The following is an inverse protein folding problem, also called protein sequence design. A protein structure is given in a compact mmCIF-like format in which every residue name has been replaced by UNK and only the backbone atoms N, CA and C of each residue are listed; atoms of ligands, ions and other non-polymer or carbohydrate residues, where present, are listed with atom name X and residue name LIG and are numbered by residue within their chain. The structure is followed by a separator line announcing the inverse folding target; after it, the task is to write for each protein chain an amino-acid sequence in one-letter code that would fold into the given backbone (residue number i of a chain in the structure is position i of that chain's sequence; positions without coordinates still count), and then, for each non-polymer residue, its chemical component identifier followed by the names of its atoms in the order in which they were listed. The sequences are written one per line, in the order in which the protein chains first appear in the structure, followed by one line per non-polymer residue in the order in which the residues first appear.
data_IF_943885079540
#
_entry.id   IF_943885079540
#
_cell.length_a   1.000
_cell.length_b   1.000
_cell.length_c   1.000
_cell.angle_alpha   90.00
_cell.angle_beta   90.00
_cell.angle_gamma   90.00
#
_symmetry.space_group_name_H-M   'P 1'
#
loop_
_entity.id
_entity.type
_entity.pdbx_description
1 polymer ?
#
# COMPACT_ATOMS: atom_id res chain seq x y z
N UNK A 1 -5.34 -14.07 -16.45
CA UNK A 1 -5.91 -13.79 -15.30
C UNK A 1 -5.85 -12.14 -15.03
N UNK A 2 -4.20 -11.63 -15.29
CA UNK A 2 -3.73 -10.38 -15.10
C UNK A 2 -4.01 -9.67 -16.08
N UNK A 3 -3.91 -10.14 -17.62
CA UNK A 3 -4.08 -9.18 -18.48
C UNK A 3 -6.09 -9.45 -18.56
N UNK A 4 -6.69 -10.12 -18.05
CA UNK A 4 -8.24 -10.33 -18.59
C UNK A 4 -8.72 -8.94 -17.70
N UNK A 5 -8.21 -9.08 -16.47
CA UNK A 5 -8.54 -7.86 -15.25
C UNK A 5 -7.65 -6.32 -15.80
N UNK A 6 -7.14 -6.84 -16.41
CA UNK A 6 -6.86 -4.79 -16.64
C UNK A 6 -7.02 -4.54 -18.36
N UNK A 7 -7.83 -5.82 -19.07
CA UNK A 7 -8.69 -5.75 -20.24
C UNK A 7 -9.84 -4.99 -20.05
N UNK A 8 -10.36 -5.29 -18.64
CA UNK A 8 -11.86 -4.78 -17.71
C UNK A 8 -11.34 -3.95 -18.07
N UNK A 9 -10.31 -2.89 -17.33
CA UNK A 9 -10.47 -1.55 -17.65
C UNK A 9 -9.59 -1.44 -16.22
N UNK A 10 -9.17 -2.36 -15.47
CA UNK A 10 -8.35 -1.82 -13.78
C UNK A 10 -6.57 -1.23 -14.37
N UNK A 11 -6.91 -0.16 -13.85
CA UNK A 11 -6.04 0.36 -13.42
C UNK A 11 -3.90 0.03 -12.56
N UNK A 12 -4.79 -0.89 -11.65
CA UNK A 12 -4.13 -1.44 -10.70
C UNK A 12 -3.77 -3.00 -10.74
N UNK A 13 -2.49 -3.43 -10.47
CA UNK A 13 -2.68 -4.78 -9.98
C UNK A 13 -1.81 -5.10 -8.76
N UNK A 14 -2.58 -5.81 -8.02
CA UNK A 14 -1.43 -6.24 -7.11
C UNK A 14 -1.36 -7.87 -7.36
N UNK A 15 0.35 -8.43 -7.52
CA UNK A 15 0.71 -9.41 -7.65
C UNK A 15 0.81 -9.80 -6.35
N UNK A 16 0.39 -10.91 -5.59
CA UNK A 16 0.62 -11.47 -4.84
C UNK A 16 1.77 -12.71 -4.49
N UNK A 17 3.46 -12.26 -4.67
CA UNK A 17 4.30 -13.15 -4.57
C UNK A 17 4.74 -13.67 -2.94
N UNK A 18 4.35 -15.20 -2.79
CA UNK A 18 4.91 -16.06 -2.22
C UNK A 18 6.31 -16.80 -2.64
N UNK A 19 6.82 -17.56 -1.55
CA UNK A 19 7.80 -18.64 -1.40
C UNK A 19 6.99 -19.62 -1.19
N UNK A 20 5.62 -19.97 -0.98
CA UNK A 20 5.35 -20.94 -0.69
C UNK A 20 4.57 -22.40 -2.42
N UNK A 21 4.61 -23.42 -2.15
CA UNK A 21 4.30 -24.19 -3.01
C UNK A 21 2.62 -23.60 -3.52
N UNK A 22 2.19 -23.61 -4.66
CA UNK A 22 1.26 -23.03 -5.55
C UNK A 22 1.47 -22.13 -5.94
N UNK A 23 2.47 -20.87 -5.57
CA UNK A 23 2.66 -19.65 -5.63
C UNK A 23 3.48 -19.83 -7.14
N UNK A 24 4.14 -18.74 -7.26
CA UNK A 24 5.45 -18.20 -8.27
C UNK A 24 6.57 -19.40 -8.00
N UNK A 25 6.69 -19.94 -8.99
CA UNK A 25 8.12 -21.38 -9.23
C UNK A 25 8.29 -20.87 -10.27
N UNK A 26 8.78 -19.57 -11.05
CA UNK A 26 9.19 -19.81 -12.19
C UNK A 26 11.02 -19.29 -11.78
N UNK A 27 11.31 -18.67 -12.77
CA UNK A 27 12.97 -18.41 -12.72
C UNK A 27 13.45 -16.78 -12.54
N UNK A 28 13.98 -15.97 -12.18
CA UNK A 28 14.32 -14.67 -12.55
C UNK A 28 14.19 -14.01 -13.54
N UNK A 29 14.57 -14.95 -14.92
CA UNK A 29 14.29 -14.88 -16.09
C UNK A 29 12.85 -14.90 -16.71
N UNK A 30 11.83 -16.03 -15.87
CA UNK A 30 10.86 -15.98 -16.18
C UNK A 30 10.31 -15.05 -15.38
N UNK A 31 10.40 -13.77 -14.44
CA UNK A 31 9.54 -12.80 -13.98
C UNK A 31 10.06 -12.02 -14.94
N UNK A 32 11.29 -11.79 -15.06
CA UNK A 32 11.73 -10.85 -16.24
C UNK A 32 11.01 -10.59 -17.52
N UNK A 33 10.66 -11.89 -18.27
CA UNK A 33 9.98 -11.79 -19.14
C UNK A 33 8.19 -11.73 -19.05
N UNK A 34 7.87 -12.20 -17.62
CA UNK A 34 6.44 -11.83 -17.20
C UNK A 34 5.96 -10.45 -17.65
N UNK A 35 7.27 -9.51 -16.70
CA UNK A 35 7.06 -8.29 -16.50
C UNK A 35 6.93 -7.23 -17.63
N UNK A 36 8.07 -7.83 -18.70
CA UNK A 36 8.11 -7.27 -19.69
C UNK A 36 6.86 -7.46 -20.93
N UNK A 37 6.16 -8.15 -20.86
CA UNK A 37 5.01 -8.81 -21.29
C UNK A 37 4.03 -8.02 -20.85
N UNK A 38 3.74 -7.80 -19.46
CA UNK A 38 2.76 -7.01 -18.20
C UNK A 38 2.85 -5.34 -19.36
N UNK A 39 4.07 -4.62 -18.93
CA UNK A 39 4.45 -3.33 -19.28
C UNK A 39 3.65 -3.07 -20.49
N UNK A 40 4.91 -3.94 -21.58
CA UNK A 40 4.03 -3.86 -23.08
C UNK A 40 2.12 -3.95 -23.42
N UNK A 41 1.84 -4.30 -22.64
CA UNK A 41 0.12 -4.44 -22.03
C UNK A 41 -0.25 -3.64 -22.32
N UNK A 42 0.42 -2.52 -20.80
CA UNK A 42 -0.06 -2.49 -20.17
C UNK A 42 0.81 -1.34 -19.68
N UNK A 43 1.04 0.23 -20.39
CA UNK A 43 2.49 0.94 -19.92
C UNK A 43 2.00 1.62 -18.62
N UNK A 44 1.04 1.68 -18.62
CA UNK A 44 0.81 2.94 -17.36
C UNK A 44 0.00 2.66 -16.29
N UNK A 45 -0.07 0.96 -16.33
CA UNK A 45 -0.84 0.25 -15.04
C UNK A 45 0.11 0.34 -13.51
N UNK A 46 -0.79 0.98 -12.04
CA UNK A 46 0.20 0.77 -11.47
C UNK A 46 0.00 -0.79 -10.73
N UNK A 47 1.51 -1.00 -10.65
CA UNK A 47 1.56 -2.43 -10.36
C UNK A 47 2.20 -2.07 -8.48
N UNK A 48 1.46 -3.34 -7.79
CA UNK A 48 2.25 -3.38 -6.42
C UNK A 48 2.63 -4.83 -6.03
N UNK A 49 3.69 -5.11 -5.96
CA UNK A 49 4.10 -6.52 -5.24
C UNK A 49 3.80 -6.27 -3.70
N UNK A 50 2.90 -7.77 -3.53
CA UNK A 50 2.89 -7.74 -2.26
C UNK A 50 3.62 -9.45 -1.93
N UNK A 51 4.41 -8.91 -0.95
CA UNK A 51 5.37 -9.52 -0.18
C UNK A 51 5.11 -10.16 1.41
N UNK A 52 6.04 -10.93 1.31
CA UNK A 52 6.32 -11.92 3.23
C UNK A 52 7.14 -11.38 3.34
N UNK A 53 7.51 -10.33 4.35
CA UNK A 53 8.87 -9.69 4.50
C UNK A 53 9.57 -10.45 5.61
N UNK A 54 9.26 -12.11 5.94
CA UNK A 54 10.38 -12.24 6.71
C UNK A 54 11.46 -12.79 5.58
N UNK A 55 12.41 -12.64 6.69
CA UNK A 55 14.00 -12.19 5.94
C UNK A 55 14.31 -13.61 5.58
N UNK A 56 13.91 -14.70 6.21
CA UNK A 56 14.52 -15.69 5.61
C UNK A 56 13.28 -16.45 4.48
N UNK A 57 12.56 -16.13 4.02
CA UNK A 57 11.26 -15.85 3.13
C UNK A 57 12.04 -15.27 1.34
N UNK A 58 12.62 -14.19 1.86
CA UNK A 58 12.75 -13.69 0.56
C UNK A 58 13.63 -14.33 -0.65
N UNK A 59 14.72 -14.90 0.23
CA UNK A 59 15.13 -15.79 -1.03
C UNK A 59 14.87 -16.60 -2.00
N UNK A 60 13.72 -16.97 -1.20
CA UNK A 60 12.94 -17.81 -2.12
C UNK A 60 12.14 -17.48 -3.25
N UNK A 61 11.88 -15.83 -3.53
CA UNK A 61 11.68 -15.75 -4.41
C UNK A 61 12.26 -14.48 -5.06
N UNK A 62 11.83 -14.18 -6.50
CA UNK A 62 12.78 -13.14 -7.22
C UNK A 62 12.64 -11.44 -7.24
N UNK A 63 12.63 -11.33 -5.99
CA UNK A 63 11.91 -9.95 -5.98
C UNK A 63 12.67 -8.98 -6.61
N UNK A 64 13.84 -8.98 -6.91
CA UNK A 64 14.69 -8.14 -7.65
C UNK A 64 14.11 -8.00 -8.99
N UNK A 65 13.44 -8.94 -9.64
CA UNK A 65 12.82 -9.30 -10.68
C UNK A 65 11.36 -8.29 -10.96
N UNK A 66 10.41 -8.65 -10.25
CA UNK A 66 9.12 -8.00 -9.83
C UNK A 66 9.36 -6.98 -8.94
N UNK A 67 10.62 -6.55 -8.83
CA UNK A 67 10.68 -5.22 -8.21
C UNK A 67 10.78 -4.31 -9.24
N UNK A 68 11.59 -4.95 -10.07
CA UNK A 68 12.36 -3.96 -11.20
C UNK A 68 10.99 -3.31 -12.57
N UNK A 69 9.77 -3.75 -12.32
CA UNK A 69 8.81 -3.20 -13.36
C UNK A 69 7.47 -3.13 -12.20
N UNK A 70 7.91 -3.21 -10.38
CA UNK A 70 6.70 -2.77 -9.55
C UNK A 70 6.70 -0.85 -9.56
N UNK A 71 5.81 -0.18 -9.02
CA UNK A 71 5.65 0.78 -8.95
C UNK A 71 6.16 1.03 -7.25
N UNK A 72 5.51 -0.01 -6.41
CA UNK A 72 5.49 -0.17 -5.24
C UNK A 72 5.58 -1.84 -4.19
N UNK A 73 6.10 -1.39 -3.29
CA UNK A 73 5.98 -3.02 -2.78
C UNK A 73 4.89 -2.87 -1.52
N UNK A 74 4.40 -4.03 -1.33
CA UNK A 74 2.94 -3.89 -0.08
C UNK A 74 3.59 -4.99 0.62
N UNK A 75 4.75 -5.11 1.65
CA UNK A 75 4.99 -6.09 2.72
C UNK A 75 3.44 -6.46 4.04
N UNK A 76 3.08 -7.34 3.91
CA UNK A 76 2.41 -8.15 4.77
C UNK A 76 3.03 -8.14 5.98
N UNK A 77 2.41 -7.02 6.70
CA UNK A 77 2.64 -6.52 7.93
C UNK A 77 1.56 -7.75 8.32
N UNK A 78 2.07 -8.60 9.12
CA UNK A 78 1.12 -9.26 9.78
C UNK A 78 1.45 -10.13 11.50
N UNK A 79 1.54 -9.00 12.23
CA UNK A 79 2.51 -8.80 13.71
C UNK A 79 2.05 -10.16 14.41
N UNK A 80 0.51 -11.09 14.58
CA UNK A 80 0.05 -11.49 15.37
C UNK A 80 -0.42 -13.17 14.79
N UNK A 81 -0.63 -12.53 13.57
CA UNK A 81 -1.00 -13.72 12.58
C UNK A 81 0.16 -14.90 12.40
N UNK A 82 1.13 -14.55 12.35
CA UNK A 82 2.58 -14.82 12.28
C UNK A 82 3.61 -15.12 13.07
N UNK A 83 2.87 -14.71 14.61
CA UNK A 83 3.83 -15.08 15.45
C UNK A 83 3.60 -16.27 16.21
N UNK A 84 4.65 -16.46 16.63
CA UNK A 84 5.10 -18.36 16.94
C UNK A 84 6.01 -17.99 17.58
N UNK A 85 6.70 -19.03 18.42
CA UNK A 85 7.99 -18.97 19.09
C UNK A 85 9.12 -19.78 17.60
N UNK A 86 8.80 -20.33 16.71
CA UNK A 86 9.59 -20.31 15.49
C UNK A 86 10.07 -19.54 14.80
N UNK A 87 8.56 -18.15 14.32
CA UNK A 87 9.05 -17.14 13.58
C UNK A 87 9.94 -15.83 14.36
N UNK A 88 9.59 -16.25 15.50
CA UNK A 88 10.58 -15.26 16.49
C UNK A 88 11.92 -15.70 16.19
N UNK A 89 12.56 -16.86 16.41
CA UNK A 89 13.55 -17.60 16.59
C UNK A 89 14.13 -17.23 14.87
N UNK A 90 13.17 -17.46 14.11
CA UNK A 90 13.84 -16.65 12.32
C UNK A 90 13.71 -15.10 12.39
N UNK A 91 13.35 -14.61 13.42
CA UNK A 91 13.63 -13.29 13.20
C UNK A 91 14.73 -13.05 13.71
N UNK A 92 15.44 -13.15 15.19
CA UNK A 92 16.18 -13.73 16.03
C UNK A 92 17.94 -13.49 15.18
N UNK A 93 17.17 -14.99 14.64
CA UNK A 93 18.68 -15.53 13.50
C UNK A 93 19.01 -14.72 12.24
N UNK A 94 17.71 -13.89 11.99
CA UNK A 94 18.01 -12.97 10.86
C UNK A 94 18.56 -12.10 11.35
N UNK A 95 19.25 -11.46 12.23
CA UNK A 95 19.50 -10.41 13.31
C UNK A 95 18.93 -9.25 13.55
N UNK A 96 17.34 -9.93 13.81
CA UNK A 96 16.35 -8.46 14.16
C UNK A 96 15.77 -9.42 15.48
N UNK A 97 16.05 -9.13 16.25
CA UNK A 97 15.00 -10.19 17.68
C UNK A 97 14.44 -9.29 17.98
N UNK A 98 13.06 -10.02 18.30
CA UNK A 98 12.00 -9.28 18.83
C UNK A 98 11.80 -8.84 20.09
N UNK A 99 11.66 -7.54 20.70
CA UNK A 99 11.88 -6.98 21.67
C UNK A 99 10.86 -7.30 22.37
N UNK A 100 11.66 -7.81 23.72
CA UNK A 100 10.31 -8.50 25.07
C UNK A 100 10.20 -9.89 24.17
N UNK A 101 10.75 -10.32 23.61
CA UNK A 101 9.88 -11.36 22.76
C UNK A 101 8.28 -11.34 22.09
N UNK A 102 8.18 -10.02 22.02
CA UNK A 102 6.45 -9.89 20.86
C UNK A 102 6.52 -9.38 19.83
N UNK A 103 5.74 -9.88 18.89
CA UNK A 103 5.62 -9.46 17.57
C UNK A 103 4.72 -8.15 17.70
N UNK A 104 5.20 -6.75 17.14
CA UNK A 104 4.41 -5.65 17.48
C UNK A 104 4.03 -5.52 16.17
N UNK A 105 3.17 -4.61 15.85
CA UNK A 105 3.24 -4.06 14.40
C UNK A 105 4.41 -3.23 14.07
N UNK A 106 5.31 -2.31 15.08
CA UNK A 106 6.29 -1.85 14.68
C UNK A 106 7.22 -2.36 14.49
N UNK A 107 7.92 -3.56 15.29
CA UNK A 107 8.52 -3.96 15.16
C UNK A 107 9.05 -5.19 13.43
N UNK A 108 7.03 -5.30 13.27
CA UNK A 108 7.54 -6.27 11.61
C UNK A 108 7.48 -5.40 10.79
N UNK A 109 7.28 -4.16 11.07
CA UNK A 109 7.40 -3.39 9.60
C UNK A 109 8.74 -2.77 10.03
N UNK A 110 9.23 -2.44 11.07
CA UNK A 110 10.48 -1.72 10.83
C UNK A 110 11.64 -2.60 10.27
N UNK A 111 11.36 -3.83 10.42
CA UNK A 111 12.28 -5.62 9.82
C UNK A 111 11.43 -4.89 8.39
N UNK A 112 10.69 -5.18 8.27
CA UNK A 112 10.26 -5.05 6.47
C UNK A 112 10.79 -4.05 6.20
N UNK A 113 10.78 -2.54 6.42
CA UNK A 113 11.39 -1.53 5.76
C UNK A 113 12.97 -1.64 5.54
N UNK A 114 13.26 -2.16 6.85
CA UNK A 114 15.00 -2.26 7.11
C UNK A 114 15.37 -3.20 5.42
N UNK A 115 14.72 -4.51 5.30
CA UNK A 115 15.36 -5.35 4.47
C UNK A 115 14.98 -4.84 2.84
N UNK A 116 13.63 -4.27 3.17
CA UNK A 116 13.11 -3.91 1.66
C UNK A 116 13.61 -2.30 0.85
N UNK A 117 13.99 -1.41 2.10
CA UNK A 117 14.74 -0.47 1.19
C UNK A 117 15.72 -0.85 0.34
N UNK A 118 16.31 -1.72 0.05
CA UNK A 118 17.25 -2.00 -1.22
C UNK A 118 16.64 -2.28 -2.34
N UNK A 119 15.54 -2.18 -2.72
CA UNK A 119 15.16 -1.89 -3.68
C UNK A 119 14.61 -0.47 -4.77
N UNK A 120 15.04 0.41 -3.10
CA UNK A 120 14.75 1.92 -3.93
C UNK A 120 12.80 2.03 -4.74
N UNK A 121 11.49 1.52 -3.86
CA UNK A 121 10.61 1.54 -4.38
C UNK A 121 9.91 2.17 -2.85
N UNK A 122 8.43 2.36 -3.37
CA UNK A 122 7.71 2.93 -1.99
C UNK A 122 7.61 1.95 -1.49
N UNK A 123 6.90 1.98 -0.36
CA UNK A 123 6.40 0.95 0.67
C UNK A 123 4.89 1.49 0.76
N UNK A 124 3.85 0.25 0.63
CA UNK A 124 2.55 0.62 1.23
C UNK A 124 2.47 -0.48 1.94
N UNK A 125 2.70 -0.48 2.95
CA UNK A 125 2.23 -1.81 3.99
C UNK A 125 0.82 -2.32 4.43
N UNK A 126 1.01 -3.85 4.20
CA UNK A 126 -0.99 -3.96 4.36
C UNK A 126 -0.58 -4.77 5.80
N UNK A 127 -1.74 -3.52 6.70
CA UNK A 127 -1.68 -4.01 8.11
C UNK A 127 -2.62 -5.38 8.01
N UNK A 128 -2.46 -6.11 9.65
CA UNK A 128 -3.02 -7.17 9.80
C UNK A 128 -4.59 -7.21 9.55
N UNK A 129 -5.80 -7.14 8.92
CA UNK A 129 -7.02 -7.41 8.95
C UNK A 129 -7.57 -7.90 10.50
N UNK A 130 -7.06 -8.74 11.22
CA UNK A 130 -7.87 -9.40 12.38
C UNK A 130 -7.33 -8.87 13.43
N UNK A 131 -6.70 -7.66 13.59
CA UNK A 131 -5.87 -7.04 14.68
C UNK A 131 -7.33 -5.69 15.06
N UNK A 132 -7.08 -5.01 16.30
CA UNK A 132 -7.94 -4.68 16.96
C UNK A 132 -7.77 -3.27 16.41
N UNK A 133 -8.72 -2.14 17.19
CA UNK A 133 -8.28 -0.93 16.93
C UNK A 133 -7.20 -0.07 17.77
N UNK A 134 -6.88 -0.21 18.78
CA UNK A 134 -5.46 -0.11 19.41
C UNK A 134 -4.13 -0.26 18.43
N UNK A 135 -4.08 -1.73 18.19
CA UNK A 135 -2.73 -2.13 18.03
C UNK A 135 -3.01 -1.58 16.12
N UNK A 136 -3.96 -1.14 15.26
CA UNK A 136 -4.15 -0.43 14.05
C UNK A 136 -3.25 1.10 14.70
N UNK A 137 -4.46 1.71 15.43
CA UNK A 137 -3.61 2.60 15.45
C UNK A 137 -1.83 3.07 15.72
N UNK A 138 -1.45 1.87 16.40
CA UNK A 138 0.00 1.88 16.52
C UNK A 138 0.76 1.81 15.30
N UNK A 139 -0.05 1.06 14.60
CA UNK A 139 0.72 0.57 13.04
C UNK A 139 0.61 1.65 12.66
N UNK A 140 -0.35 2.57 12.40
CA UNK A 140 -0.90 3.49 11.27
C UNK A 140 0.18 4.47 11.89
N UNK A 141 0.29 5.24 13.05
CA UNK A 141 1.27 6.07 13.75
C UNK A 141 2.79 5.64 13.10
N UNK A 142 3.13 4.84 13.44
CA UNK A 142 4.49 4.45 13.13
C UNK A 142 4.69 4.19 11.48
N UNK A 143 3.85 3.60 10.83
CA UNK A 143 3.94 4.10 9.27
C UNK A 143 3.74 5.18 8.53
N UNK A 144 3.09 6.06 9.19
CA UNK A 144 3.23 7.53 8.44
C UNK A 144 4.50 8.35 9.21
N UNK A 145 5.17 7.98 10.77
CA UNK A 145 6.22 8.45 11.02
C UNK A 145 7.72 8.03 10.39
N UNK A 146 7.36 6.74 9.61
CA UNK A 146 8.15 5.91 9.18
C UNK A 146 8.16 6.35 7.39
N UNK A 147 7.28 7.55 6.78
CA UNK A 147 7.23 7.97 5.65
C UNK A 147 6.64 6.91 4.58
N UNK A 148 5.87 6.12 5.31
CA UNK A 148 4.68 5.53 5.08
C UNK A 148 3.46 6.02 5.01
N UNK A 149 2.67 6.74 3.97
CA UNK A 149 1.36 7.21 4.69
C UNK A 149 0.23 6.37 4.56
N UNK A 150 0.87 5.44 2.84
CA UNK A 150 -0.33 4.88 2.63
C UNK A 150 -0.05 3.54 2.58
N UNK A 151 -0.93 3.09 3.42
CA UNK A 151 -1.48 1.75 3.84
C UNK A 151 -2.79 1.04 3.38
N UNK A 152 -2.60 -0.23 3.27
CA UNK A 152 -3.11 -0.80 2.75
C UNK A 152 -4.38 -1.81 3.97
N UNK A 153 -5.47 -2.89 3.42
CA UNK A 153 -5.85 -3.47 4.47
C UNK A 153 -6.92 -4.54 4.08
N UNK A 154 -7.06 -6.09 4.09
CA UNK A 154 -7.48 -6.67 3.59
C UNK A 154 -9.04 -6.79 3.88
N UNK A 155 -9.75 -7.46 3.33
CA UNK A 155 -11.27 -7.41 2.84
C UNK A 155 -12.37 -7.48 3.80
N UNK A 156 -13.06 -6.38 3.24
CA UNK A 156 -14.61 -6.38 3.88
C UNK A 156 -15.16 -7.56 4.69
N UNK A 157 -15.50 -7.92 6.04
CA UNK A 157 -15.91 -8.71 6.84
C UNK A 157 -14.68 -9.39 7.64
N UNK A 158 -13.21 -8.90 7.38
CA UNK A 158 -12.57 -9.57 8.34
C UNK A 158 -11.83 -8.49 9.40
N UNK A 159 -11.93 -7.25 8.93
CA UNK A 159 -11.89 -6.15 9.65
C UNK A 159 -12.85 -5.81 10.56
N UNK A 160 -12.76 -5.58 12.17
CA UNK A 160 -13.03 -5.21 13.33
C UNK A 160 -14.16 -3.24 12.59
N UNK A 161 -14.81 -3.72 13.17
CA UNK A 161 -16.06 -2.55 12.54
C UNK A 161 -14.99 -0.43 12.96
N UNK A 162 -14.49 -0.50 14.34
CA UNK A 162 -13.90 0.14 15.02
C UNK A 162 -12.37 0.48 14.05
N UNK A 163 -11.96 -0.77 13.42
CA UNK A 163 -10.82 -0.50 12.60
C UNK A 163 -11.27 0.34 11.22
N UNK A 164 -12.66 -0.51 10.92
CA UNK A 164 -12.85 0.84 9.97
C UNK A 164 -13.10 2.18 10.11
N UNK A 165 -13.80 2.27 11.21
CA UNK A 165 -14.08 3.68 11.47
C UNK A 165 -12.67 4.73 12.34
N UNK A 166 -11.61 3.54 12.40
CA UNK A 166 -10.23 4.32 12.75
C UNK A 166 -9.64 5.19 11.38
N UNK A 167 -9.62 4.16 10.07
CA UNK A 167 -9.28 4.10 9.21
C UNK A 167 -9.90 5.33 8.35
N UNK A 168 -10.90 5.48 8.62
CA UNK A 168 -12.10 6.75 7.68
C UNK A 168 -11.73 7.78 8.77
N UNK A 169 -11.77 7.45 9.89
CA UNK A 169 -11.11 9.29 10.88
C UNK A 169 -9.15 9.41 10.43
N UNK A 170 -9.06 8.68 10.38
CA UNK A 170 -7.26 8.95 9.76
C UNK A 170 -7.21 9.11 8.29
N UNK A 171 -7.81 8.49 7.17
CA UNK A 171 -7.73 8.95 5.97
C UNK A 171 -7.62 10.49 6.15
N UNK A 172 -6.39 10.96 4.97
CA UNK A 172 -6.31 12.54 5.15
C UNK A 172 -7.30 13.56 4.85
N UNK A 173 -8.17 13.94 5.76
CA UNK A 173 -9.52 14.38 4.82
C UNK A 173 -8.86 15.69 3.96
N UNK A 174 -9.05 15.23 2.42
CA UNK A 174 -8.10 15.92 1.80
C UNK A 174 -7.92 18.02 2.05
N UNK A 175 -6.95 18.64 2.16
CA UNK A 175 -6.78 19.63 2.31
C UNK A 175 -8.09 20.57 2.59
N UNK A 176 -8.50 21.19 3.20
CA UNK A 176 -9.77 22.17 3.38
C UNK A 176 -8.75 23.48 2.00
N UNK A 177 -10.17 23.31 1.03
CA UNK A 177 -9.72 24.62 -0.01
C UNK A 177 -10.80 25.56 -0.35
N UNK A 178 -11.21 26.56 0.51
CA UNK A 178 -12.31 27.53 0.18
C UNK A 178 -12.22 28.34 -1.01
N UNK A 179 -13.03 27.87 -1.89
CA UNK A 179 -12.70 28.55 -3.11
C UNK A 179 -13.20 29.95 -3.14
N UNK A 180 -12.20 30.98 -3.84
CA UNK A 180 -12.37 32.32 -3.91
C UNK A 180 -12.72 32.59 -5.40
N UNK A 181 -12.48 33.86 -5.94
CA UNK A 181 -13.32 34.06 -7.10
C UNK A 181 -12.07 34.30 -8.13
N UNK A 182 -12.59 33.31 -9.05
CA UNK A 182 -11.38 33.09 -10.14
C UNK A 182 -10.94 31.56 -10.35
N UNK A 183 -11.50 30.53 -9.47
CA UNK A 183 -11.10 29.60 -8.88
C UNK A 183 -11.64 28.72 -10.11
N UNK A 184 -10.85 27.46 -10.82
CA UNK A 184 -11.43 26.61 -11.47
C UNK A 184 -10.77 25.20 -10.47
N UNK A 185 -12.20 23.97 -10.97
CA UNK A 185 -11.02 23.44 -10.67
C UNK A 185 -10.10 22.83 -11.45
N UNK A 186 -9.21 22.96 -12.35
CA UNK A 186 -8.23 22.86 -13.25
C UNK A 186 -6.87 23.45 -12.39
N UNK A 187 -7.29 24.86 -11.86
CA UNK A 187 -6.24 25.90 -11.47
C UNK A 187 -6.32 24.95 -9.77
N UNK A 188 -6.70 24.73 -9.10
CA UNK A 188 -6.92 24.10 -8.01
C UNK A 188 -6.64 22.97 -7.70
N UNK A 189 -6.52 22.15 -9.06
CA UNK A 189 -6.35 20.65 -9.22
C UNK A 189 -4.35 21.01 -9.76
N UNK A 190 -4.13 21.85 -10.54
CA UNK A 190 -2.66 22.55 -10.59
C UNK A 190 -1.92 23.02 -9.17
N UNK A 191 -2.46 24.07 -8.71
CA UNK A 191 -2.30 24.20 -7.56
C UNK A 191 -1.53 23.22 -6.31
N UNK A 192 -2.28 22.14 -6.42
CA UNK A 192 -2.07 21.29 -5.20
C UNK A 192 -1.48 19.88 -5.78
N UNK A 193 -1.31 19.47 -7.01
CA UNK A 193 -0.62 18.61 -7.73
C UNK A 193 -1.61 17.43 -8.13
N UNK A 194 -3.05 18.01 -8.25
CA UNK A 194 -3.88 16.97 -8.50
C UNK A 194 -5.54 16.88 -9.70
N UNK A 195 -5.22 15.78 -9.81
CA UNK A 195 -6.15 15.83 -10.70
C UNK A 195 -7.33 16.45 -10.21
N UNK A 196 -7.98 17.33 -11.14
CA UNK A 196 -9.38 17.55 -10.81
C UNK A 196 -10.79 16.80 -10.67
N UNK A 197 -10.29 16.38 -11.83
CA UNK A 197 -11.28 15.07 -11.17
C UNK A 197 -11.38 14.44 -9.81
N UNK A 198 -10.29 13.77 -9.24
CA UNK A 198 -9.86 12.94 -8.38
C UNK A 198 -10.66 14.49 -6.73
N UNK A 199 -10.49 15.71 -7.55
CA UNK A 199 -11.12 16.63 -6.34
C UNK A 199 -12.93 16.72 -6.82
N UNK A 200 -13.20 16.44 -7.79
CA UNK A 200 -14.49 16.60 -7.92
C UNK A 200 -15.41 15.33 -7.10
N UNK A 201 -14.55 14.25 -7.41
CA UNK A 201 -15.27 12.70 -6.75
C UNK A 201 -15.22 12.93 -5.20
N UNK A 202 -13.50 13.78 -4.65
CA UNK A 202 -14.17 13.79 -3.47
C UNK A 202 -15.24 14.32 -3.09
N UNK A 203 -15.66 15.49 -3.76
CA UNK A 203 -16.46 16.60 -3.08
C UNK A 203 -18.05 16.25 -3.61
N UNK A 204 -18.35 15.15 -4.30
CA UNK A 204 -18.94 14.59 -5.20
C UNK A 204 -20.08 15.98 -5.82
N UNK A 205 -19.33 16.95 -6.63
CA UNK A 205 -19.97 17.85 -7.34
C UNK A 205 -20.05 17.08 -8.37
N UNK A 206 -21.73 17.66 -8.50
CA UNK A 206 -22.39 17.00 -9.34
C UNK A 206 -22.17 17.78 -11.06
N UNK A 207 -21.51 18.83 -11.25
CA UNK A 207 -20.89 19.46 -12.41
C UNK A 207 -19.18 20.03 -12.51
N UNK A 208 -18.22 19.12 -12.06
CA UNK A 208 -16.73 19.97 -12.07
C UNK A 208 -16.31 20.92 -12.97
N UNK A 209 -17.31 21.84 -13.54
CA UNK A 209 -17.04 23.20 -14.20
C UNK A 209 -17.63 24.26 -13.41
N UNK A 210 -18.53 23.91 -12.17
CA UNK A 210 -19.21 24.26 -11.21
C UNK A 210 -18.99 24.52 -9.83
N UNK A 211 -18.04 25.80 -9.76
CA UNK A 211 -17.55 26.28 -8.10
C UNK A 211 -18.16 27.89 -7.50
N UNK A 212 -19.03 27.29 -6.21
CA UNK A 212 -19.04 28.76 -5.49
C UNK A 212 -18.33 29.05 -4.88
N UNK A 213 -17.75 30.56 -4.85
CA UNK A 213 -17.33 31.05 -4.34
C UNK A 213 -17.37 31.11 -2.92
N UNK A 214 -16.53 30.67 -1.25
CA UNK A 214 -16.75 29.96 -0.17
C UNK A 214 -17.17 28.82 -0.16
N UNK A 215 -17.04 27.99 -1.55
CA UNK A 215 -17.58 26.48 -1.12
C UNK A 215 -16.01 25.80 -0.70
N UNK A 216 -16.28 25.24 0.52
CA UNK A 216 -15.05 24.12 0.91
C UNK A 216 -14.60 22.81 0.16
N UNK A 217 -13.33 22.82 -0.60
CA UNK A 217 -13.61 21.53 -1.21
C UNK A 217 -12.62 20.85 -0.47
N UNK A 218 -12.20 19.89 -0.35
CA UNK A 218 -11.82 18.22 0.35
C UNK A 218 -10.87 18.10 -1.00
N UNK A 219 -9.47 18.78 -0.39
CA UNK A 219 -8.75 18.14 -1.87
C UNK A 219 -7.58 17.00 -1.59
N UNK A 220 -7.77 15.62 -2.00
CA UNK A 220 -7.45 14.38 -1.80
C UNK A 220 -6.10 14.72 -1.83
N UNK A 221 -5.46 14.99 -0.90
CA UNK A 221 -3.69 14.63 -0.81
C UNK A 221 -3.22 12.93 -0.57
N UNK A 222 -2.77 12.69 -2.00
CA UNK A 222 -1.96 10.87 -1.96
C UNK A 222 -2.89 10.67 -3.51
#
# INVERSE_FOLDING_TARGET
MAADVIAAGARSLFIDLEPWTGYWQGTPEGALAFGAELRRLQPDATIITAIDPRPWALPGIPLKEFASFSNALAPLIYWQTFDSPGTRDGYAKSGYPPPEGEMTPEFVLDVAASVLSRYGLPLRPVGQGTSDAAQWGRFLDHATANGMPEVSAWRYGVMPGDVWSLLSERTPSGQEYTVVSGDTLGRIGRMWGVDPMRIAAANRLADPNVLYVGQVLCIPLG
#
